data_IF_036469556216
#
_entry.id   IF_036469556216
#
_cell.length_a   1.000
_cell.length_b   1.000
_cell.length_c   1.000
_cell.angle_alpha   90.00
_cell.angle_beta   90.00
_cell.angle_gamma   90.00
#
_symmetry.space_group_name_H-M   'P 1'
#
loop_
_entity.id
_entity.type
_entity.pdbx_description
1 polymer ?
#
# COMPACT_ATOMS: atom_id res chain seq x y z
N UNK A 1 -4.99 4.61 20.99
CA UNK A 1 -4.30 4.34 19.61
C UNK A 1 -2.99 4.10 20.26
N UNK A 2 -1.98 2.96 20.24
CA UNK A 2 -0.80 2.47 20.23
C UNK A 2 0.16 3.37 19.24
N UNK A 3 0.96 4.60 19.13
CA UNK A 3 1.76 5.01 18.33
C UNK A 3 3.14 4.08 17.99
N UNK A 4 3.51 3.74 16.69
CA UNK A 4 4.38 2.63 16.84
C UNK A 4 5.16 3.73 15.88
N UNK A 5 6.50 4.11 16.19
CA UNK A 5 7.56 4.58 16.18
C UNK A 5 8.71 3.54 14.73
N UNK A 6 9.16 4.08 14.08
CA UNK A 6 10.06 3.29 13.21
C UNK A 6 11.25 3.81 12.98
N UNK A 7 12.20 2.63 13.66
CA UNK A 7 13.46 3.94 13.75
C UNK A 7 14.15 2.90 12.38
N UNK A 8 14.82 3.66 11.43
CA UNK A 8 15.03 3.04 10.28
C UNK A 8 16.35 2.33 10.74
N UNK A 9 17.38 2.00 11.59
CA UNK A 9 18.54 1.17 12.29
C UNK A 9 18.12 0.71 12.89
N UNK A 10 16.69 0.19 12.85
CA UNK A 10 16.13 -1.05 14.09
C UNK A 10 16.34 -2.64 12.65
N UNK A 11 17.07 -3.77 13.07
CA UNK A 11 17.64 -4.73 12.53
C UNK A 11 15.73 -5.26 12.36
N UNK A 12 14.74 -4.58 12.98
CA UNK A 12 13.26 -5.44 12.52
C UNK A 12 12.53 -4.29 11.57
N UNK A 13 13.49 -3.48 10.93
CA UNK A 13 13.00 -2.51 10.04
C UNK A 13 13.22 -2.83 8.79
N UNK A 14 12.66 -3.27 7.52
CA UNK A 14 12.81 -4.25 6.45
C UNK A 14 12.09 -3.06 5.21
N UNK A 15 12.33 -3.27 4.13
CA UNK A 15 11.93 -2.78 2.65
C UNK A 15 10.71 -3.81 2.78
N UNK A 16 9.50 -2.92 2.33
CA UNK A 16 8.18 -3.64 1.68
C UNK A 16 8.51 -4.92 1.13
N UNK A 17 9.78 -5.31 -0.10
CA UNK A 17 9.78 -6.25 -0.59
C UNK A 17 10.15 -7.27 0.35
N UNK A 18 10.85 -7.32 1.11
CA UNK A 18 11.21 -8.20 2.38
C UNK A 18 9.77 -8.67 3.10
N UNK A 19 9.68 -7.23 3.25
CA UNK A 19 8.35 -7.87 4.62
C UNK A 19 7.22 -8.41 4.42
N UNK A 20 6.55 -8.25 2.39
CA UNK A 20 5.57 -8.74 1.52
C UNK A 20 6.30 -10.59 1.96
N UNK A 21 7.49 -10.89 2.24
CA UNK A 21 8.05 -12.34 1.97
C UNK A 21 7.20 -13.04 3.33
N UNK A 22 7.86 -12.00 4.40
CA UNK A 22 7.38 -12.64 5.89
C UNK A 22 5.56 -12.70 5.69
N UNK A 23 5.02 -11.97 5.37
CA UNK A 23 3.42 -12.25 5.17
C UNK A 23 2.59 -13.27 5.10
N UNK A 24 1.90 -13.99 5.71
CA UNK A 24 1.07 -15.10 4.92
C UNK A 24 0.77 -14.88 3.79
N UNK A 25 0.13 -15.90 3.04
CA UNK A 25 0.23 -15.54 1.72
C UNK A 25 0.70 -14.88 0.55
N UNK A 26 1.94 -14.43 1.21
CA UNK A 26 3.18 -13.43 0.13
C UNK A 26 2.41 -12.59 -0.45
N UNK A 27 1.77 -11.39 -0.06
CA UNK A 27 0.80 -10.36 -0.44
C UNK A 27 2.05 -9.44 -1.23
N UNK A 28 1.94 -8.79 -2.33
CA UNK A 28 3.07 -8.06 -3.70
C UNK A 28 3.46 -6.79 -2.76
N UNK A 29 4.51 -6.91 -3.19
CA UNK A 29 5.23 -5.15 -2.29
C UNK A 29 4.03 -3.97 -2.89
N UNK A 30 3.75 -4.28 -4.17
CA UNK A 30 2.35 -3.46 -4.57
C UNK A 30 1.30 -3.25 -3.36
N UNK A 31 1.00 -3.83 -3.05
CA UNK A 31 0.10 -4.16 -1.73
C UNK A 31 0.25 -3.54 -0.73
N UNK A 32 1.10 -3.71 -0.23
CA UNK A 32 2.05 -2.73 1.33
C UNK A 32 1.88 -1.34 0.91
N UNK A 33 2.52 -1.18 -0.57
CA UNK A 33 2.71 0.27 -0.78
C UNK A 33 1.05 0.76 -1.01
N UNK A 34 -0.02 0.09 -1.29
CA UNK A 34 -1.45 0.11 -1.51
C UNK A 34 -1.86 0.84 0.18
N UNK A 35 -1.24 -0.28 1.18
CA UNK A 35 -1.71 -0.10 2.55
C UNK A 35 -0.94 1.15 3.23
N UNK A 36 -0.30 1.42 2.57
CA UNK A 36 0.53 3.15 3.03
C UNK A 36 -0.11 4.06 2.86
N UNK A 37 -0.49 4.06 1.26
CA UNK A 37 -0.79 5.22 0.36
C UNK A 37 -2.18 5.58 0.39
N UNK A 38 -2.77 4.51 0.30
CA UNK A 38 -4.78 4.68 0.20
C UNK A 38 -4.74 4.02 1.73
N UNK A 39 -4.47 2.97 2.14
CA UNK A 39 -4.86 2.25 3.44
C UNK A 39 -5.84 1.03 3.05
N UNK A 40 -6.55 0.89 3.93
CA UNK A 40 -7.76 -0.46 3.67
C UNK A 40 -8.74 -0.47 4.85
N UNK A 41 -9.48 0.07 4.59
CA UNK A 41 -11.17 -0.22 5.84
C UNK A 41 -10.67 1.24 6.44
N UNK A 42 -9.80 2.29 6.13
CA UNK A 42 -9.97 3.48 6.73
C UNK A 42 -8.20 3.39 7.10
N UNK A 43 -7.68 2.36 7.53
CA UNK A 43 -6.45 2.25 7.95
C UNK A 43 -5.41 2.11 6.90
N UNK A 44 -4.47 2.78 7.60
CA UNK A 44 -2.88 2.94 7.18
C UNK A 44 -1.90 2.32 7.98
N UNK A 45 -1.20 1.51 7.10
CA UNK A 45 0.26 0.94 7.18
C UNK A 45 0.81 1.89 7.55
N UNK A 46 1.82 1.55 8.58
CA UNK A 46 2.91 3.08 9.22
C UNK A 46 4.22 2.35 8.57
N UNK A 47 4.81 3.74 7.64
CA UNK A 47 6.38 3.22 7.35
C UNK A 47 7.25 4.46 6.62
N UNK A 48 8.52 4.60 6.95
CA UNK A 48 9.09 5.70 6.78
C UNK A 48 9.70 5.40 5.08
N UNK A 49 10.03 6.59 4.69
CA UNK A 49 10.61 6.54 3.07
C UNK A 49 12.14 6.89 3.64
N UNK A 50 12.62 5.56 2.91
CA UNK A 50 14.53 5.75 2.76
C UNK A 50 14.51 5.80 1.45
N UNK A 51 15.38 6.67 0.97
CA UNK A 51 15.90 6.98 -0.68
C UNK A 51 14.38 6.95 -1.34
N UNK A 52 14.85 5.73 -2.59
CA UNK A 52 13.70 5.36 -3.47
C UNK A 52 12.08 4.81 -2.96
N UNK A 53 12.17 3.87 -1.85
CA UNK A 53 11.69 2.81 -0.92
C UNK A 53 11.26 3.81 0.45
N UNK A 54 10.30 2.38 0.46
CA UNK A 54 9.76 2.34 1.85
C UNK A 54 9.77 1.72 2.91
N UNK A 55 9.90 1.45 4.07
CA UNK A 55 10.78 0.63 5.21
C UNK A 55 9.62 0.36 6.35
N UNK A 56 9.64 -0.92 6.83
CA UNK A 56 8.19 -0.82 7.70
C UNK A 56 8.97 -2.07 8.45
N UNK A 57 8.40 -2.20 9.98
CA UNK A 57 8.84 -3.28 10.77
C UNK A 57 7.49 -4.32 10.98
N UNK A 58 7.58 -4.90 11.89
CA UNK A 58 6.56 -6.33 12.02
C UNK A 58 5.45 -5.54 12.90
N UNK A 59 6.05 -4.56 14.22
CA UNK A 59 5.09 -4.38 14.57
C UNK A 59 4.32 -3.41 14.31
N UNK A 60 4.57 -2.14 13.09
CA UNK A 60 3.64 -1.60 12.30
C UNK A 60 2.73 -2.52 11.45
N UNK A 61 3.26 -3.89 10.89
CA UNK A 61 2.15 -4.56 10.07
C UNK A 61 0.86 -4.65 11.23
N UNK A 62 1.45 -5.68 12.00
CA UNK A 62 1.02 -6.38 13.29
C UNK A 62 -0.13 -5.18 13.56
N UNK A 63 -0.05 -4.02 13.79
CA UNK A 63 -1.05 -3.10 14.51
C UNK A 63 -1.94 -3.03 13.18
N UNK A 64 -1.74 -2.40 11.89
CA UNK A 64 -1.90 -2.64 10.81
C UNK A 64 -3.15 -3.30 10.73
N UNK A 65 -2.89 -4.75 10.95
CA UNK A 65 -3.82 -5.66 10.55
C UNK A 65 -5.12 -5.90 11.25
N UNK A 66 -3.92 -6.23 12.56
CA UNK A 66 -5.51 -6.06 14.04
C UNK A 66 -6.37 -5.21 13.86
N UNK A 67 -5.56 -3.62 13.28
CA UNK A 67 -6.94 -2.24 13.28
C UNK A 67 -7.72 -2.63 11.73
N UNK A 68 -7.52 -3.10 10.82
CA UNK A 68 -8.07 -3.80 9.60
C UNK A 68 -8.86 -5.00 9.90
N UNK A 69 -8.64 -5.61 10.42
CA UNK A 69 -9.54 -6.72 11.45
C UNK A 69 -10.89 -5.88 12.22
N UNK A 70 -10.17 -5.33 12.83
CA UNK A 70 -11.35 -4.90 13.55
C UNK A 70 -12.55 -4.13 13.66
N UNK A 71 -12.14 -3.46 11.95
CA UNK A 71 -13.44 -2.45 11.29
C UNK A 71 -14.83 -3.16 10.93
N UNK A 72 -15.38 -2.89 11.85
CA UNK A 72 -16.79 -3.22 11.47
C UNK A 72 -17.48 -2.60 9.97
N UNK A 73 -17.89 -3.36 9.12
CA UNK A 73 -18.42 -2.89 7.96
C UNK A 73 -19.66 -1.69 7.88
N UNK A 74 -19.80 -1.37 8.77
CA UNK A 74 -20.75 0.13 8.99
C UNK A 74 -20.06 1.16 8.84
N UNK A 75 -18.51 1.01 9.68
CA UNK A 75 -17.74 2.11 9.78
C UNK A 75 -16.69 2.54 8.14
N UNK A 76 -16.84 1.73 7.45
CA UNK A 76 -16.06 1.64 6.58
C UNK A 76 -16.85 2.98 5.64
N UNK A 77 -16.50 4.39 5.70
CA UNK A 77 -16.48 5.46 4.98
C UNK A 77 -16.16 4.91 3.37
N UNK A 78 -17.05 4.76 2.73
CA UNK A 78 -17.15 4.64 1.34
C UNK A 78 -16.82 6.02 0.76
N UNK A 79 -15.40 6.06 0.65
CA UNK A 79 -14.91 7.68 -0.14
C UNK A 79 -15.47 7.99 -1.46
N UNK A 80 -16.88 8.50 -1.83
CA UNK A 80 -17.61 8.96 -2.60
C UNK A 80 -16.42 8.81 -4.10
N UNK A 81 -16.05 7.96 -4.57
CA UNK A 81 -15.86 7.60 -6.01
C UNK A 81 -15.77 9.15 -7.33
N UNK A 82 -15.07 9.95 -7.34
CA UNK A 82 -15.48 11.36 -8.38
C UNK A 82 -15.77 10.01 -9.18
N UNK A 83 -16.56 9.87 -10.59
CA UNK A 83 -16.65 9.39 -11.55
C UNK A 83 -15.93 9.46 -12.05
N UNK A 84 -15.31 8.19 -12.58
CA UNK A 84 -14.12 8.12 -13.76
C UNK A 84 -14.33 8.83 -14.36
N UNK A 85 -13.63 10.06 -15.27
CA UNK A 85 -13.84 10.63 -16.24
C UNK A 85 -13.47 9.70 -17.43
N UNK A 86 -14.40 9.79 -18.78
CA UNK A 86 -14.41 8.80 -19.97
C UNK A 86 -12.74 9.07 -20.27
N UNK A 87 -12.10 8.09 -20.53
CA UNK A 87 -10.75 7.86 -20.75
C UNK A 87 -11.03 7.93 -22.77
N UNK A 88 -10.49 9.03 -22.86
CA UNK A 88 -10.74 9.60 -24.20
C UNK A 88 -9.57 8.85 -25.25
N UNK A 89 -9.87 7.68 -25.68
CA UNK A 89 -9.17 6.50 -26.26
C UNK A 89 -8.85 6.93 -27.98
N UNK A 90 -7.37 8.03 -27.68
CA UNK A 90 -6.87 8.13 -29.01
C UNK A 90 -5.87 7.24 -29.38
N UNK A 91 -6.27 6.59 -30.09
CA UNK A 91 -5.39 5.23 -30.89
C UNK A 91 -4.67 6.18 -31.87
N UNK A 92 -3.53 5.56 -31.65
CA UNK A 92 -2.40 6.06 -32.66
C UNK A 92 -2.02 4.89 -32.94
N UNK A 93 -2.52 4.64 -34.37
CA UNK A 93 -2.08 4.21 -35.46
C UNK A 93 -0.80 4.81 -36.16
N UNK A 94 0.37 4.23 -36.01
CA UNK A 94 1.38 4.61 -37.05
C UNK A 94 1.73 3.15 -37.58
N UNK A 95 1.85 3.66 -39.12
CA UNK A 95 1.93 2.64 -40.09
C UNK A 95 3.21 2.39 -40.01
N UNK A 96 3.94 1.47 -40.10
CA UNK A 96 5.72 1.69 -40.62
C UNK A 96 5.15 1.01 -41.74
N UNK A 97 5.55 1.39 -43.08
CA UNK A 97 6.07 1.62 -44.14
C UNK A 97 6.95 0.95 -44.93
N UNK A 98 7.25 0.00 -45.19
CA UNK A 98 8.50 -1.19 -45.45
C UNK A 98 8.85 -0.73 -47.07
N UNK A 99 10.03 -0.04 -47.37
CA UNK A 99 10.59 0.01 -48.49
C UNK A 99 11.65 -0.43 -48.25
#
# INVERSE_FOLDING_TARGET
MRTVVIDPFDEGTLPLAEMAKLLPNRPTPQCLWRWITKGRNGVRLQAIPVGRGYHTNKEAVTVFLNAVGDVKPDQIAHRKLKPKGKRSAKKSAKVIETR
#
